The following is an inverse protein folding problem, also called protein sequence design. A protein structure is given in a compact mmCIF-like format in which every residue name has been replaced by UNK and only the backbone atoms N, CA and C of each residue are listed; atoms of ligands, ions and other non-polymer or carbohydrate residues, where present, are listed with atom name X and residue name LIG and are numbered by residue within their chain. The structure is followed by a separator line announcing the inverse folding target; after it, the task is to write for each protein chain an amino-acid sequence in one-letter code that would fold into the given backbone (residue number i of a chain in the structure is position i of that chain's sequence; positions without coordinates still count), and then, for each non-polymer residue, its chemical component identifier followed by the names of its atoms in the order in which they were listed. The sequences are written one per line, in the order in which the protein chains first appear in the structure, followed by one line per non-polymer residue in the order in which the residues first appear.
data_IF_282194374721
#
_entry.id   IF_282194374721
#
_cell.length_a   1.000
_cell.length_b   1.000
_cell.length_c   1.000
_cell.angle_alpha   90.00
_cell.angle_beta   90.00
_cell.angle_gamma   90.00
#
_symmetry.space_group_name_H-M   'P 1'
#
loop_
_entity.id
_entity.type
_entity.pdbx_description
1 polymer ?
#
# COMPACT_ATOMS: atom_id res chain seq x y z
N UNK A 1 77.41 22.66 -4.57
CA UNK A 1 76.87 23.05 -5.66
C UNK A 1 75.49 22.93 -5.14
N UNK A 2 75.12 23.44 -3.80
CA UNK A 2 74.02 23.57 -3.26
C UNK A 2 72.75 24.61 -3.41
N UNK A 3 71.94 24.42 -4.53
CA UNK A 3 71.20 25.01 -4.51
C UNK A 3 69.83 24.82 -3.39
N UNK A 4 69.85 25.23 -2.73
CA UNK A 4 68.93 25.19 -1.62
C UNK A 4 67.54 25.89 -1.95
N UNK A 5 66.70 25.05 -2.57
CA UNK A 5 65.49 26.71 -3.33
C UNK A 5 64.85 26.90 -1.90
N UNK A 6 65.07 27.53 -2.13
CA UNK A 6 64.26 28.47 -0.65
C UNK A 6 63.09 28.59 -0.89
N UNK A 7 62.59 27.90 -0.02
CA UNK A 7 61.00 27.68 -0.26
C UNK A 7 60.32 28.67 0.57
N UNK A 8 59.45 29.71 -0.60
CA UNK A 8 59.09 31.12 0.24
C UNK A 8 58.50 31.08 1.40
N UNK A 9 59.44 31.38 2.35
CA UNK A 9 58.50 31.51 4.06
C UNK A 9 57.04 31.71 3.99
N UNK A 10 56.32 30.76 4.72
CA UNK A 10 54.72 31.14 4.55
C UNK A 10 54.12 31.98 5.25
N UNK A 11 55.30 33.44 5.79
CA UNK A 11 54.91 34.41 6.15
C UNK A 11 54.77 35.64 4.80
N UNK A 12 55.26 35.23 3.77
CA UNK A 12 55.30 36.36 2.42
C UNK A 12 53.59 36.99 2.28
N UNK A 13 53.71 38.23 2.21
CA UNK A 13 52.72 38.73 2.43
C UNK A 13 52.21 38.87 0.95
N UNK A 14 52.14 38.51 -0.22
CA UNK A 14 51.99 38.02 -1.44
C UNK A 14 51.18 36.86 -1.41
N UNK A 15 51.79 35.82 -0.35
CA UNK A 15 51.21 34.71 -0.10
C UNK A 15 49.30 34.62 0.77
N UNK A 16 49.83 35.68 1.26
CA UNK A 16 48.41 35.67 2.40
C UNK A 16 47.47 36.30 1.13
N UNK A 17 47.69 37.44 0.44
CA UNK A 17 46.79 37.75 -0.75
C UNK A 17 46.13 36.74 -1.54
N UNK A 18 46.95 35.50 -1.99
CA UNK A 18 46.78 34.73 -2.78
C UNK A 18 45.61 33.81 -1.81
N UNK A 19 46.08 33.85 -1.37
CA UNK A 19 45.29 32.93 -0.29
C UNK A 19 43.79 33.68 0.21
N UNK A 20 43.83 35.06 0.23
CA UNK A 20 42.61 35.71 0.57
C UNK A 20 41.83 35.49 -0.55
N UNK A 21 42.33 35.70 -2.27
CA UNK A 21 41.66 35.51 -2.85
C UNK A 21 40.88 34.32 -3.39
N UNK A 22 41.79 33.27 -2.83
CA UNK A 22 41.17 31.97 -3.20
C UNK A 22 39.86 31.59 -2.02
N UNK A 23 40.19 32.19 -1.32
CA UNK A 23 39.05 32.06 -0.25
C UNK A 23 38.17 32.54 -1.10
N UNK A 24 37.99 34.07 -1.35
CA UNK A 24 36.95 34.59 -2.19
C UNK A 24 36.35 33.99 -3.26
N UNK A 25 37.49 33.60 -4.60
CA UNK A 25 37.06 32.88 -4.98
C UNK A 25 36.56 31.37 -4.76
N UNK A 26 37.18 30.71 -3.71
CA UNK A 26 35.54 29.33 -3.24
C UNK A 26 34.38 29.69 -3.14
N UNK A 27 33.94 31.03 -1.97
CA UNK A 27 32.65 31.80 -1.40
C UNK A 27 32.05 31.82 -3.11
N UNK A 28 32.90 32.58 -3.55
CA UNK A 28 31.86 33.04 -4.68
C UNK A 28 31.89 31.68 -5.68
N UNK A 29 32.06 30.52 -6.47
CA UNK A 29 31.94 29.48 -7.02
C UNK A 29 30.68 29.08 -5.67
N UNK A 30 30.86 29.11 -4.54
CA UNK A 30 29.81 27.82 -3.85
C UNK A 30 28.44 28.93 -3.75
N UNK A 31 28.46 30.68 -3.86
CA UNK A 31 27.13 31.25 -3.82
C UNK A 31 26.56 30.44 -5.06
N UNK A 32 27.21 30.70 -6.28
CA UNK A 32 27.10 30.50 -7.88
C UNK A 32 26.57 29.18 -8.16
N UNK A 33 26.81 28.15 -7.49
CA UNK A 33 26.86 26.56 -7.50
C UNK A 33 24.96 26.57 -6.50
N UNK A 34 25.16 27.08 -5.45
CA UNK A 34 23.62 27.03 -4.91
C UNK A 34 22.72 28.18 -5.22
N UNK A 35 22.99 29.07 -6.30
CA UNK A 35 22.20 29.77 -6.77
C UNK A 35 21.53 29.04 -8.06
N UNK A 36 22.55 27.98 -8.73
CA UNK A 36 21.92 27.28 -10.05
C UNK A 36 21.53 26.28 -9.25
N UNK A 37 21.67 24.77 -8.32
CA UNK A 37 21.00 24.35 -7.65
C UNK A 37 19.46 25.01 -7.59
N UNK A 38 20.04 26.05 -6.75
CA UNK A 38 17.90 26.18 -6.28
C UNK A 38 17.40 26.82 -7.57
N UNK A 39 17.93 27.53 -8.58
CA UNK A 39 17.03 27.58 -9.92
C UNK A 39 16.46 26.18 -10.67
N UNK A 40 17.70 25.01 -10.62
CA UNK A 40 17.80 23.90 -11.60
C UNK A 40 16.49 23.03 -10.28
N UNK A 41 16.30 23.25 -9.13
CA UNK A 41 15.52 22.28 -8.74
C UNK A 41 13.78 23.17 -8.94
N UNK A 42 14.18 24.15 -8.87
CA UNK A 42 12.40 25.39 -9.27
C UNK A 42 12.08 24.60 -10.74
N UNK A 43 12.81 24.86 -11.74
CA UNK A 43 12.39 24.00 -12.85
C UNK A 43 12.80 22.67 -12.77
N UNK A 44 12.55 21.71 -12.46
CA UNK A 44 12.20 20.08 -12.32
C UNK A 44 10.98 20.12 -11.40
N UNK A 45 11.07 21.26 -10.42
CA UNK A 45 9.66 20.70 -9.55
C UNK A 45 8.47 21.39 -10.78
N UNK A 46 8.54 22.26 -11.44
CA UNK A 46 7.64 22.70 -12.72
C UNK A 46 7.12 21.96 -13.71
N UNK A 47 8.62 21.55 -14.68
CA UNK A 47 8.71 20.28 -15.49
C UNK A 47 8.25 18.65 -14.84
N UNK A 48 7.89 18.36 -13.03
CA UNK A 48 7.62 17.57 -13.00
C UNK A 48 5.96 17.72 -12.84
N UNK A 49 5.49 19.13 -12.48
CA UNK A 49 4.37 19.54 -12.37
C UNK A 49 3.55 19.41 -13.78
N UNK A 50 4.29 20.24 -14.85
CA UNK A 50 3.33 19.75 -16.12
C UNK A 50 3.51 18.58 -16.83
N UNK A 51 4.31 17.74 -16.55
CA UNK A 51 4.61 16.05 -16.97
C UNK A 51 3.37 15.87 -16.22
N UNK A 52 3.19 15.71 -15.15
CA UNK A 52 1.69 15.28 -13.85
C UNK A 52 0.43 15.66 -14.84
N UNK A 53 0.38 16.78 -15.20
CA UNK A 53 -0.92 17.66 -16.21
C UNK A 53 -0.97 16.63 -17.18
N UNK A 54 -0.29 16.67 -18.06
CA UNK A 54 -0.31 15.55 -19.30
C UNK A 54 -0.56 14.80 -19.32
N UNK A 55 0.09 13.62 -18.19
CA UNK A 55 -0.09 12.24 -17.57
C UNK A 55 -1.78 12.09 -17.53
N UNK A 56 -2.08 13.43 -16.96
CA UNK A 56 -3.32 13.25 -16.37
C UNK A 56 -4.32 13.84 -17.49
N UNK A 57 -4.27 14.06 -18.61
CA UNK A 57 -5.21 14.69 -19.98
C UNK A 57 -4.69 13.58 -20.96
N UNK A 58 -3.83 12.93 -20.96
CA UNK A 58 -3.48 11.71 -21.88
C UNK A 58 -4.41 10.11 -20.78
N UNK A 59 -4.15 10.04 -19.68
CA UNK A 59 -4.91 9.79 -19.05
C UNK A 59 -6.80 9.63 -19.40
N UNK A 60 -7.23 10.90 -19.33
CA UNK A 60 -8.24 10.88 -19.24
C UNK A 60 -8.72 10.88 -20.94
N UNK A 61 -8.00 11.16 -21.76
CA UNK A 61 -8.48 11.07 -23.53
C UNK A 61 -7.99 9.20 -23.63
N UNK A 62 -7.01 8.47 -22.65
CA UNK A 62 -7.59 6.88 -23.05
C UNK A 62 -8.20 6.69 -22.42
N UNK A 63 -9.03 7.09 -20.98
CA UNK A 63 -9.92 6.02 -20.64
C UNK A 63 -11.29 5.38 -21.22
N UNK A 64 -11.86 6.48 -22.22
CA UNK A 64 -12.60 6.29 -22.71
C UNK A 64 -12.17 5.14 -23.73
N UNK A 65 -11.36 5.26 -24.44
CA UNK A 65 -10.92 4.07 -25.62
C UNK A 65 -10.56 2.70 -24.83
N UNK A 66 -9.95 2.65 -23.54
CA UNK A 66 -9.85 1.44 -22.68
C UNK A 66 -11.04 0.87 -22.26
N UNK A 67 -11.75 1.37 -21.57
CA UNK A 67 -13.06 1.00 -21.42
C UNK A 67 -14.29 0.70 -22.44
N UNK A 68 -13.62 0.90 -23.66
CA UNK A 68 -14.28 0.29 -25.23
C UNK A 68 -13.56 -1.18 -25.39
N UNK A 69 -12.37 -1.07 -25.57
CA UNK A 69 -11.67 -2.20 -25.78
C UNK A 69 -11.95 -3.00 -24.76
N UNK A 70 -11.91 -2.91 -22.92
CA UNK A 70 -12.17 -3.91 -22.28
C UNK A 70 -14.13 -4.41 -22.72
N UNK A 71 -14.84 -3.92 -22.79
CA UNK A 71 -16.08 -4.23 -23.22
C UNK A 71 -16.26 -5.07 -24.43
N UNK A 72 -15.53 -4.68 -25.81
CA UNK A 72 -15.57 -4.99 -26.66
C UNK A 72 -14.19 -6.92 -26.62
N UNK A 73 -13.50 -6.89 -25.61
CA UNK A 73 -12.88 -8.24 -24.93
C UNK A 73 -14.13 -8.81 -24.37
N UNK A 74 -14.45 -8.38 -23.00
CA UNK A 74 -15.57 -9.30 -22.64
C UNK A 74 -16.69 -9.64 -23.63
N UNK A 75 -17.12 -8.64 -24.63
CA UNK A 75 -18.31 -9.51 -25.33
C UNK A 75 -17.60 -10.46 -26.06
N UNK A 76 -16.50 -10.46 -26.61
CA UNK A 76 -16.13 -11.23 -27.49
C UNK A 76 -15.92 -13.27 -26.44
N UNK A 77 -15.75 -12.80 -25.38
CA UNK A 77 -15.87 -14.08 -24.40
C UNK A 77 -17.08 -14.78 -23.98
N UNK A 78 -18.24 -13.69 -23.94
CA UNK A 78 -19.73 -13.90 -24.11
C UNK A 78 -20.30 -14.45 -24.98
N UNK A 79 -19.31 -13.98 -26.50
CA UNK A 79 -19.99 -14.81 -27.68
C UNK A 79 -19.55 -16.16 -27.79
N UNK A 80 -18.41 -16.17 -27.12
CA UNK A 80 -17.80 -17.75 -27.51
C UNK A 80 -18.35 -18.45 -26.54
N UNK A 81 -18.58 -18.36 -25.01
CA UNK A 81 -19.31 -18.89 -24.29
C UNK A 81 -21.04 -19.56 -24.85
N UNK A 82 -21.80 -18.51 -25.58
CA UNK A 82 -22.83 -18.69 -25.77
C UNK A 82 -22.67 -19.48 -26.99
N UNK A 83 -21.49 -19.48 -28.07
CA UNK A 83 -21.30 -20.42 -29.47
C UNK A 83 -21.30 -21.92 -28.80
N UNK A 84 -20.36 -21.90 -27.78
CA UNK A 84 -20.07 -23.40 -27.52
C UNK A 84 -21.39 -23.91 -26.53
N UNK A 85 -22.45 -23.41 -26.22
CA UNK A 85 -23.33 -23.44 -25.16
C UNK A 85 -24.23 -24.20 -26.65
N UNK A 86 -24.57 -23.29 -27.31
CA UNK A 86 -25.47 -23.48 -28.50
C UNK A 86 -25.69 -24.99 -29.44
N UNK A 87 -23.55 -24.87 -29.60
CA UNK A 87 -23.41 -26.03 -30.07
C UNK A 87 -23.69 -27.70 -28.91
N UNK A 88 -23.65 -27.45 -28.15
CA UNK A 88 -24.13 -28.88 -26.68
C UNK A 88 -25.60 -28.95 -26.92
N UNK A 89 -26.66 -28.09 -27.84
CA UNK A 89 -28.09 -28.55 -27.45
C UNK A 89 -28.94 -28.88 -28.98
N UNK A 90 -29.50 -30.04 -28.44
CA UNK A 90 -29.65 -30.73 -29.69
C UNK A 90 -30.79 -30.15 -30.43
N UNK A 91 -31.21 -28.71 -29.54
CA UNK A 91 -32.75 -28.70 -30.21
C UNK A 91 -32.40 -27.39 -31.54
N UNK A 92 -33.46 -26.65 -32.22
CA UNK A 92 -33.36 -25.88 -33.13
C UNK A 92 -33.56 -24.49 -32.69
N UNK A 93 -32.32 -24.13 -33.16
CA UNK A 93 -32.53 -22.63 -31.91
C UNK A 93 -32.22 -21.79 -33.57
N UNK A 94 -32.88 -20.50 -32.96
CA UNK A 94 -33.19 -19.00 -34.02
C UNK A 94 -31.32 -18.92 -33.92
N UNK A 95 -30.91 -18.91 -34.79
CA UNK A 95 -29.12 -18.54 -35.33
C UNK A 95 -28.25 -19.01 -34.53
N UNK A 96 -27.03 -18.45 -34.40
CA UNK A 96 -25.45 -18.87 -33.45
C UNK A 96 -25.90 -18.50 -32.07
N UNK A 97 -26.49 -17.57 -31.96
CA UNK A 97 -26.57 -17.05 -30.09
C UNK A 97 -28.27 -17.11 -30.00
N UNK A 98 -29.19 -17.58 -30.80
CA UNK A 98 -30.72 -18.13 -29.77
C UNK A 98 -31.48 -16.91 -30.12
N UNK A 99 -31.08 -15.61 -31.36
CA UNK A 99 -31.96 -14.42 -31.34
C UNK A 99 -31.43 -13.53 -30.62
N UNK A 100 -30.57 -13.97 -29.30
CA UNK A 100 -30.07 -12.38 -28.55
C UNK A 100 -29.69 -11.52 -29.17
N UNK A 101 -30.20 -10.46 -28.81
CA UNK A 101 -29.72 -8.70 -28.86
C UNK A 101 -28.57 -8.64 -28.34
N UNK A 102 -27.34 -8.08 -28.44
CA UNK A 102 -26.20 -7.45 -27.97
C UNK A 102 -26.27 -6.38 -26.45
N UNK A 103 -27.19 -6.10 -26.89
CA UNK A 103 -27.73 -5.12 -25.32
C UNK A 103 -28.20 -6.13 -24.19
N UNK A 104 -28.56 -7.38 -24.56
CA UNK A 104 -29.12 -8.41 -23.42
C UNK A 104 -27.66 -8.90 -22.66
N UNK A 105 -26.46 -8.55 -23.04
CA UNK A 105 -25.43 -9.44 -23.00
C UNK A 105 -24.58 -8.43 -22.11
N UNK A 106 -24.94 -7.07 -21.78
CA UNK A 106 -24.14 -6.02 -21.57
C UNK A 106 -23.88 -6.28 -19.92
N UNK A 107 -24.76 -7.21 -19.35
CA UNK A 107 -24.95 -7.67 -17.81
C UNK A 107 -23.78 -8.50 -17.70
N UNK A 108 -23.37 -9.53 -18.77
CA UNK A 108 -22.89 -10.98 -18.66
C UNK A 108 -21.51 -10.19 -18.94
N UNK A 109 -21.26 -9.47 -19.86
CA UNK A 109 -19.82 -8.79 -20.17
C UNK A 109 -19.57 -7.68 -19.06
N UNK A 110 -20.57 -7.26 -17.99
CA UNK A 110 -19.98 -6.61 -17.24
C UNK A 110 -19.45 -7.28 -16.20
N UNK A 111 -20.20 -8.69 -15.77
CA UNK A 111 -19.63 -9.91 -15.07
C UNK A 111 -18.42 -10.34 -15.74
N UNK A 112 -17.90 -10.54 -16.80
CA UNK A 112 -16.91 -10.86 -17.45
C UNK A 112 -15.78 -10.11 -16.94
N UNK A 113 -15.54 -8.69 -17.04
CA UNK A 113 -15.40 -7.20 -16.95
C UNK A 113 -14.62 -7.66 -15.29
N UNK A 114 -15.67 -7.76 -14.78
CA UNK A 114 -15.40 -7.61 -12.95
C UNK A 114 -14.68 -9.31 -12.56
N UNK A 115 -14.75 -10.16 -13.18
CA UNK A 115 -14.27 -11.52 -13.18
C UNK A 115 -12.75 -11.46 -13.32
N UNK A 116 -12.55 -10.97 -14.81
CA UNK A 116 -11.37 -10.91 -14.92
C UNK A 116 -10.33 -9.34 -14.61
N UNK A 117 -11.15 -8.90 -13.43
CA UNK A 117 -10.54 -7.54 -12.96
C UNK A 117 -9.24 -8.24 -12.49
N UNK A 118 -7.90 -7.41 -12.42
CA UNK A 118 -6.86 -7.75 -11.75
C UNK A 118 -7.10 -7.76 -10.19
N UNK A 119 -7.10 -6.60 -9.37
CA UNK A 119 -7.65 -7.17 -8.28
C UNK A 119 -8.80 -8.18 -7.73
N UNK A 120 -10.21 -8.26 -8.38
CA UNK A 120 -10.66 -9.51 -8.18
C UNK A 120 -9.32 -10.84 -8.67
N UNK A 121 -8.96 -10.98 -9.18
CA UNK A 121 -7.76 -12.30 -9.85
C UNK A 121 -7.33 -12.38 -8.67
N UNK A 122 -6.55 -11.18 -7.77
CA UNK A 122 -5.42 -11.68 -6.85
C UNK A 122 -6.02 -11.83 -5.91
N UNK A 123 -7.22 -11.02 -5.23
CA UNK A 123 -7.46 -12.04 -4.33
C UNK A 123 -8.39 -13.50 -4.27
N UNK A 124 -9.14 -13.98 -5.80
CA UNK A 124 -9.37 -15.49 -5.79
C UNK A 124 -8.02 -16.01 -5.50
N UNK A 125 -6.93 -15.46 -5.98
CA UNK A 125 -5.57 -16.63 -5.61
C UNK A 125 -5.13 -16.15 -4.01
N UNK A 126 -5.35 -15.22 -3.88
CA UNK A 126 -5.00 -15.43 -1.86
C UNK A 126 -6.11 -15.65 -1.13
N UNK A 127 -6.80 -15.81 -1.45
CA UNK A 127 -8.09 -16.86 -1.03
C UNK A 127 -8.02 -18.37 -1.10
N UNK A 128 -7.87 -18.56 -2.43
CA UNK A 128 -7.25 -20.46 -3.38
C UNK A 128 -5.91 -20.50 -1.77
N UNK A 129 -4.99 -19.58 -1.74
CA UNK A 129 -4.21 -19.86 -0.81
C UNK A 129 -4.13 -19.79 0.44
N UNK A 130 -5.08 -18.81 1.03
CA UNK A 130 -5.46 -19.21 2.42
C UNK A 130 -6.50 -20.79 2.56
N UNK A 131 -7.14 -20.98 1.62
CA UNK A 131 -8.09 -22.44 1.97
C UNK A 131 -6.57 -23.66 1.86
N UNK A 132 -6.40 -23.35 1.31
CA UNK A 132 -5.21 -24.75 0.84
C UNK A 132 -4.18 -24.48 2.16
N UNK A 133 -3.83 -23.46 2.88
CA UNK A 133 -2.98 -23.34 4.24
C UNK A 133 -3.91 -23.73 4.75
N UNK A 134 -5.15 -23.61 5.22
CA UNK A 134 -5.75 -24.23 6.07
C UNK A 134 -6.01 -25.49 5.89
N UNK A 135 -6.38 -26.11 5.10
CA UNK A 135 -6.48 -27.43 4.30
C UNK A 135 -4.99 -28.28 4.89
N UNK A 136 -3.96 -27.63 4.65
CA UNK A 136 -2.54 -28.36 4.97
C UNK A 136 -2.51 -27.93 6.80
N UNK A 137 -2.85 -27.26 7.34
CA UNK A 137 -2.96 -27.48 8.50
C UNK A 137 -1.90 -25.98 9.42
N UNK A 138 -1.47 -24.93 8.32
CA UNK A 138 -0.54 -24.45 8.51
C UNK A 138 -1.24 -22.74 9.24
N UNK A 139 -2.50 -22.82 8.68
CA UNK A 139 -3.54 -22.20 9.40
C UNK A 139 -4.40 -22.63 10.06
N UNK A 140 -4.24 -22.37 11.16
CA UNK A 140 -5.59 -23.19 12.31
C UNK A 140 -6.73 -22.27 12.33
N UNK A 141 -7.89 -22.80 12.48
CA UNK A 141 -9.36 -22.17 12.39
C UNK A 141 -9.30 -21.89 13.75
N UNK A 142 -8.83 -20.53 14.53
CA UNK A 142 -9.81 -20.56 15.36
C UNK A 142 -10.88 -20.79 16.24
N UNK A 143 -11.51 -20.54 15.99
CA UNK A 143 -12.94 -21.22 16.32
C UNK A 143 -13.41 -22.34 16.25
N UNK A 144 -12.47 -23.14 15.66
CA UNK A 144 -12.58 -24.67 15.68
C UNK A 144 -11.73 -25.33 16.94
N UNK A 145 -10.46 -24.81 17.09
CA UNK A 145 -9.80 -24.83 18.05
C UNK A 145 -10.52 -24.33 19.45
N UNK A 146 -10.75 -22.93 19.56
CA UNK A 146 -11.25 -22.49 20.81
C UNK A 146 -12.57 -23.51 21.32
N UNK A 147 -13.48 -23.82 20.40
CA UNK A 147 -14.24 -25.02 20.71
C UNK A 147 -13.53 -26.54 21.44
N UNK A 148 -12.46 -27.04 20.58
CA UNK A 148 -12.10 -28.27 20.94
C UNK A 148 -11.19 -28.10 22.30
N UNK A 149 -10.93 -26.96 22.62
CA UNK A 149 -10.50 -26.39 23.92
C UNK A 149 -11.18 -25.99 24.93
N UNK A 150 -12.38 -25.71 24.92
CA UNK A 150 -13.81 -25.55 25.79
C UNK A 150 -13.92 -26.94 25.81
N UNK A 151 -14.04 -28.18 24.74
CA UNK A 151 -14.60 -29.44 25.09
C UNK A 151 -13.45 -29.94 26.41
N UNK A 152 -11.94 -29.64 25.75
CA UNK A 152 -11.24 -30.47 26.93
C UNK A 152 -11.40 -29.84 28.26
N UNK A 153 -11.38 -28.55 28.31
CA UNK A 153 -11.46 -28.40 29.72
C UNK A 153 -12.80 -28.94 30.54
N UNK A 154 -13.72 -28.95 29.47
CA UNK A 154 -15.13 -29.24 30.32
C UNK A 154 -15.11 -30.84 30.70
N UNK A 155 -14.20 -31.59 29.69
CA UNK A 155 -13.61 -32.71 30.23
C UNK A 155 -12.96 -32.91 31.79
N UNK A 156 -11.91 -32.30 31.90
CA UNK A 156 -10.80 -32.01 32.98
C UNK A 156 -11.78 -31.68 33.81
N UNK A 157 -13.02 -30.47 34.11
CA UNK A 157 -13.28 -30.73 35.26
C UNK A 157 -14.66 -31.46 35.63
N UNK A 158 -15.18 -32.50 34.41
CA UNK A 158 -15.54 -33.39 35.44
C UNK A 158 -14.97 -34.78 35.67
N UNK A 159 -14.00 -34.72 35.29
CA UNK A 159 -12.96 -35.83 35.70
C UNK A 159 -12.06 -35.65 37.15
N UNK A 160 -11.79 -34.46 37.68
CA UNK A 160 -11.18 -34.10 38.55
C UNK A 160 -11.82 -33.72 39.32
N UNK A 161 -12.17 -34.71 41.14
CA UNK A 161 -13.11 -33.88 41.95
C UNK A 161 -12.26 -32.65 42.26
N UNK A 162 -13.16 -31.52 42.55
CA UNK A 162 -13.02 -30.36 43.48
C UNK A 162 -12.31 -30.68 44.24
N UNK A 163 -11.05 -29.40 43.99
CA UNK A 163 -9.94 -29.63 44.94
C UNK A 163 -10.61 -28.23 45.60
N UNK A 164 -10.91 -28.88 46.94
CA UNK A 164 -11.55 -28.26 48.02
C UNK A 164 -10.30 -27.30 48.58
N UNK A 165 -9.92 -26.29 47.84
CA UNK A 165 -9.40 -25.03 48.23
C UNK A 165 -9.85 -24.86 49.58
N UNK A 166 -9.44 -25.65 51.31
CA UNK A 166 -9.08 -25.00 52.05
C UNK A 166 -9.17 -23.30 52.01
N UNK A 167 -9.84 -22.65 52.45
CA UNK A 167 -9.49 -21.00 52.56
C UNK A 167 -8.74 -20.99 53.94
N UNK A 168 -7.46 -21.05 54.18
CA UNK A 168 -6.99 -20.48 55.41
C UNK A 168 -7.47 -19.28 55.87
N UNK A 169 -7.62 -19.37 57.20
CA UNK A 169 -8.54 -18.62 58.24
C UNK A 169 -7.40 -16.88 57.69
N UNK A 170 -8.42 -16.01 57.42
CA UNK A 170 -7.86 -14.59 57.65
C UNK A 170 -6.72 -14.18 58.83
N UNK A 171 -5.95 -14.62 59.08
CA UNK A 171 -4.53 -14.05 59.99
C UNK A 171 -4.10 -12.25 59.86
N UNK A 172 -4.30 -11.85 60.59
CA UNK A 172 -4.19 -9.94 60.60
C UNK A 172 -3.05 -9.72 60.07
N UNK A 173 -3.21 -8.24 58.94
CA UNK A 173 -2.66 -7.38 58.80
C UNK A 173 -1.00 -7.47 58.93
N UNK A 174 0.15 -7.68 57.73
CA UNK A 174 0.85 -7.12 57.84
C UNK A 174 0.93 -5.42 56.54
N UNK A 175 1.29 -4.42 56.94
CA UNK A 175 1.51 -3.11 56.23
C UNK A 175 2.46 -3.48 54.94
N UNK A 176 1.95 -2.82 53.86
CA UNK A 176 2.88 -2.12 53.27
C UNK A 176 4.14 -2.07 52.74
N UNK A 177 4.64 -2.74 51.59
CA UNK A 177 5.72 -2.00 50.33
C UNK A 177 4.81 -1.75 49.52
N UNK A 178 4.56 -0.11 49.26
CA UNK A 178 4.40 0.10 47.59
C UNK A 178 5.86 -0.02 46.97
N UNK A 179 5.40 -0.35 45.53
CA UNK A 179 6.27 -0.45 44.22
C UNK A 179 5.29 -0.05 43.29
N UNK A 180 5.06 1.23 42.95
CA UNK A 180 4.67 2.04 41.72
C UNK A 180 5.53 1.51 40.31
N UNK A 181 4.76 0.59 39.49
CA UNK A 181 5.08 0.76 38.19
C UNK A 181 3.90 0.69 36.93
N UNK A 182 3.35 1.88 37.08
CA UNK A 182 2.91 2.24 35.14
C UNK A 182 2.08 1.36 34.71
N UNK A 183 0.81 1.58 34.75
CA UNK A 183 -0.33 1.34 33.76
C UNK A 183 0.15 2.36 32.70
N UNK A 184 0.56 2.31 31.68
CA UNK A 184 0.41 3.24 30.25
C UNK A 184 -0.65 2.53 29.74
N UNK A 185 -1.97 3.67 29.38
CA UNK A 185 -3.21 3.18 28.52
C UNK A 185 -2.53 3.48 27.23
N UNK A 186 -2.71 2.69 26.18
CA UNK A 186 -3.23 2.79 24.60
C UNK A 186 -4.30 2.98 24.34
N UNK A 187 -5.21 3.88 24.69
CA UNK A 187 -6.14 4.51 23.88
C UNK A 187 -5.51 5.66 23.36
N UNK A 188 -6.04 5.80 21.94
CA UNK A 188 -6.08 6.96 20.69
C UNK A 188 -4.88 6.74 19.82
N UNK A 189 -4.90 5.59 18.81
CA UNK A 189 -4.25 5.70 17.54
C UNK A 189 -5.15 6.62 17.19
N UNK A 190 -5.30 7.93 16.77
CA UNK A 190 -5.90 9.21 15.63
C UNK A 190 -5.88 8.17 14.48
N UNK A 191 -6.94 8.29 13.86
CA UNK A 191 -6.71 7.90 12.00
C UNK A 191 -6.27 9.36 11.72
N UNK A 192 -4.74 9.18 10.33
CA UNK A 192 -5.14 9.92 9.38
C UNK A 192 -5.85 10.64 8.70
N UNK A 193 -6.87 11.32 8.94
CA UNK A 193 -7.99 11.98 7.87
C UNK A 193 -7.59 13.01 7.50
N UNK A 194 -7.15 13.05 6.23
CA UNK A 194 -6.70 13.85 5.00
C UNK A 194 -8.18 15.24 5.20
N UNK A 195 -7.23 16.53 5.27
CA UNK A 195 -7.73 17.14 5.73
C UNK A 195 -8.54 18.15 4.40
N UNK A 196 -10.30 18.23 4.38
CA UNK A 196 -11.00 18.99 3.47
C UNK A 196 -10.48 20.04 2.32
N UNK A 197 -9.94 20.12 1.36
CA UNK A 197 -10.29 21.16 0.33
C UNK A 197 -11.08 22.11 -0.10
N UNK A 198 -11.49 23.05 1.03
CA UNK A 198 -12.94 23.74 0.74
C UNK A 198 -12.23 24.73 -0.75
N UNK A 199 -12.46 24.52 -1.78
CA UNK A 199 -12.15 25.73 -2.93
C UNK A 199 -12.87 27.12 -2.31
N UNK A 200 -12.44 27.98 -2.03
CA UNK A 200 -13.59 29.15 -2.26
C UNK A 200 -12.64 30.00 -3.58
N UNK A 201 -13.86 29.95 -4.59
CA UNK A 201 -13.55 30.68 -5.54
C UNK A 201 -13.33 32.06 -4.94
N UNK A 202 -12.67 33.10 -4.82
CA UNK A 202 -12.94 34.76 -4.56
C UNK A 202 -13.77 35.09 -6.25
N UNK A 203 -14.63 36.05 -6.25
CA UNK A 203 -15.08 36.79 -7.45
C UNK A 203 -14.62 37.67 -7.53
N UNK A 204 -14.23 37.56 -8.90
CA UNK A 204 -13.54 39.38 -9.14
C UNK A 204 -14.58 39.26 -10.42
#
# INVERSE_FOLDING_TARGET
MDQSILLPKLNNPRLKEVGRQQNLSRKRVTITNDKLKKTYLRLNCNLQREARVQNYLNWQQSVAYKKSLVEHKGLQVCLRRKREYTKSLPTFQNGVYNGMKLDAMKSEVKRVIWEQHPRTRRMREVEKTKQLWKKNGNIVDYNKTLQSLDAIIKRQRDVLPSITVERPTPNPRISLVSQKSSLRSIENRQLLVLPSIYTIRSVT
#
